data_IF_830432567318
#
_entry.id   IF_830432567318
#
_cell.length_a   1.000
_cell.length_b   1.000
_cell.length_c   1.000
_cell.angle_alpha   90.00
_cell.angle_beta   90.00
_cell.angle_gamma   90.00
#
_symmetry.space_group_name_H-M   'P 1'
#
loop_
_entity.id
_entity.type
_entity.pdbx_description
1 polymer ?
#
# COMPACT_ATOMS: atom_id res chain seq x y z
N UNK A 1 3.38 -4.50 -21.07
CA UNK A 1 1.90 -4.89 -21.15
C UNK A 1 1.10 -6.61 -20.33
N UNK A 2 0.04 -6.21 -20.42
CA UNK A 2 -0.68 -7.20 -19.14
C UNK A 2 -0.21 -8.50 -20.07
N UNK A 3 -0.06 -9.40 -19.13
CA UNK A 3 0.10 -11.43 -19.21
C UNK A 3 -0.90 -12.07 -18.85
N UNK A 4 -1.50 -12.97 -19.92
CA UNK A 4 -2.83 -13.69 -20.14
C UNK A 4 -1.81 -14.70 -19.34
N UNK A 5 -2.45 -14.75 -17.66
CA UNK A 5 -2.03 -15.78 -16.38
C UNK A 5 -2.99 -16.30 -16.36
N UNK A 6 -2.74 -17.49 -15.21
CA UNK A 6 -3.82 -18.67 -14.74
C UNK A 6 -2.93 -18.43 -13.38
N UNK A 7 -4.00 -18.94 -12.05
CA UNK A 7 -3.58 -19.02 -10.89
C UNK A 7 -4.28 -20.20 -9.96
N UNK A 8 -4.27 -20.92 -9.42
CA UNK A 8 -4.76 -21.63 -8.48
C UNK A 8 -4.48 -21.57 -6.59
N UNK A 9 -5.57 -21.24 -6.28
CA UNK A 9 -5.79 -21.03 -5.02
C UNK A 9 -6.11 -21.42 -3.92
N UNK A 10 -5.22 -22.10 -2.85
CA UNK A 10 -6.02 -23.27 -1.81
C UNK A 10 -6.86 -22.67 -0.83
N UNK A 11 -6.97 -21.03 -0.51
CA UNK A 11 -7.95 -20.83 0.24
C UNK A 11 -7.91 -19.25 -0.02
N UNK A 12 -9.03 -18.72 1.02
CA UNK A 12 -9.37 -17.44 0.90
C UNK A 12 -8.54 -16.85 0.74
N UNK A 13 -7.23 -16.74 1.68
CA UNK A 13 -6.12 -15.78 2.43
C UNK A 13 -5.40 -16.05 0.98
N UNK A 14 -4.52 -17.15 0.01
CA UNK A 14 -4.69 -17.02 -0.92
C UNK A 14 -4.92 -16.26 -1.55
N UNK A 15 -6.49 -15.67 -2.13
CA UNK A 15 -6.93 -15.51 -3.04
C UNK A 15 -7.21 -13.72 -2.68
N UNK A 16 -6.74 -13.35 -1.25
CA UNK A 16 -6.53 -12.04 -0.87
C UNK A 16 -5.08 -11.45 -1.66
N UNK A 17 -4.46 -12.56 -0.77
CA UNK A 17 -3.34 -11.96 -1.54
C UNK A 17 -2.94 -11.81 -3.34
N UNK A 18 -3.31 -13.04 -3.78
CA UNK A 18 -3.57 -12.81 -5.32
C UNK A 18 -3.85 -11.67 -5.96
N UNK A 19 -5.33 -11.52 -5.46
CA UNK A 19 -6.15 -10.12 -5.81
C UNK A 19 -5.47 -8.99 -5.75
N UNK A 20 -4.92 -8.78 -4.38
CA UNK A 20 -4.12 -7.82 -4.27
C UNK A 20 -2.62 -7.61 -5.16
N UNK A 21 -2.29 -8.39 -5.28
CA UNK A 21 -0.83 -8.50 -6.45
C UNK A 21 -1.49 -8.40 -8.20
N UNK A 22 -2.66 -8.60 -8.13
CA UNK A 22 -3.06 -8.38 -9.65
C UNK A 22 -3.24 -6.79 -9.74
N UNK A 23 -4.07 -6.42 -8.89
CA UNK A 23 -4.66 -4.89 -8.78
C UNK A 23 -3.35 -3.97 -8.88
N UNK A 24 -2.03 -3.79 -7.65
CA UNK A 24 -1.12 -3.46 -7.72
C UNK A 24 -0.28 -3.54 -9.16
N UNK A 25 -0.29 -4.46 -10.06
CA UNK A 25 0.32 -4.99 -11.20
C UNK A 25 -0.64 -4.37 -12.50
N UNK A 26 -2.13 -3.42 -11.82
CA UNK A 26 -2.96 -2.61 -12.25
C UNK A 26 -3.90 -3.09 -13.67
N UNK A 27 -4.39 -4.49 -12.84
CA UNK A 27 -5.82 -5.46 -13.41
C UNK A 27 -6.28 -4.81 -12.90
N UNK A 28 -7.75 -5.33 -13.42
CA UNK A 28 -9.25 -4.59 -12.76
C UNK A 28 -10.09 -5.94 -13.12
N UNK A 29 -11.02 -5.67 -11.91
CA UNK A 29 -12.35 -6.85 -12.18
C UNK A 29 -12.87 -6.88 -13.82
N UNK A 30 -13.10 -7.35 -14.08
CA UNK A 30 -13.55 -7.41 -15.53
C UNK A 30 -15.00 -8.50 -15.95
N UNK A 31 -15.48 -9.11 -14.84
CA UNK A 31 -17.03 -9.74 -14.49
C UNK A 31 -18.17 -8.57 -14.43
N UNK A 32 -19.78 -8.71 -15.06
CA UNK A 32 -20.59 -8.04 -15.20
C UNK A 32 -21.17 -7.63 -13.66
N UNK A 33 -20.31 -8.22 -12.73
CA UNK A 33 -21.43 -8.12 -10.98
C UNK A 33 -20.00 -7.53 -10.30
N UNK A 34 -19.85 -7.82 -8.73
CA UNK A 34 -19.24 -7.55 -7.87
C UNK A 34 -18.50 -8.23 -7.93
N UNK A 35 -17.09 -7.67 -7.63
CA UNK A 35 -15.88 -8.85 -7.24
C UNK A 35 -16.35 -9.39 -6.00
N UNK A 36 -15.76 -10.87 -6.67
CA UNK A 36 -16.03 -12.35 -5.61
C UNK A 36 -15.10 -11.99 -4.82
N UNK A 37 -15.24 -12.40 -3.58
CA UNK A 37 -14.86 -12.72 -2.13
C UNK A 37 -13.83 -13.27 -1.98
N UNK A 38 -13.61 -14.62 -2.82
CA UNK A 38 -13.04 -16.01 -2.85
C UNK A 38 -13.28 -16.38 -4.25
N UNK A 39 -12.51 -17.29 -4.67
CA UNK A 39 -12.02 -18.17 -5.73
C UNK A 39 -10.96 -18.98 -5.94
N UNK A 40 -11.16 -20.13 -5.96
CA UNK A 40 -10.47 -21.15 -6.06
C UNK A 40 -9.23 -20.79 -7.44
N UNK A 41 -9.99 -20.02 -8.61
CA UNK A 41 -8.86 -19.99 -9.83
C UNK A 41 -9.38 -18.55 -10.38
N UNK A 42 -8.13 -17.74 -10.51
CA UNK A 42 -8.64 -16.80 -11.18
C UNK A 42 -7.34 -16.58 -12.39
N UNK A 43 -8.04 -15.74 -13.65
CA UNK A 43 -7.65 -15.41 -15.02
C UNK A 43 -7.09 -14.00 -14.94
N UNK A 44 -5.80 -13.69 -15.37
CA UNK A 44 -5.89 -12.53 -16.02
C UNK A 44 -5.87 -12.21 -17.74
N UNK A 45 -5.52 -11.50 -18.25
CA UNK A 45 -6.04 -11.08 -19.61
C UNK A 45 -4.95 -10.01 -20.07
N UNK A 46 -4.74 -10.00 -21.75
CA UNK A 46 -3.71 -9.38 -21.86
C UNK A 46 -4.39 -7.66 -21.96
N UNK A 47 -5.88 -7.24 -22.00
CA UNK A 47 -6.92 -6.29 -21.99
C UNK A 47 -6.55 -5.54 -20.43
N UNK A 48 -5.64 -6.25 -19.51
CA UNK A 48 -5.92 -6.01 -17.89
C UNK A 48 -7.04 -6.37 -16.87
N UNK A 49 -8.24 -7.32 -17.50
CA UNK A 49 -9.38 -7.70 -17.16
C UNK A 49 -8.80 -9.44 -16.12
N UNK A 50 -9.55 -9.32 -14.67
CA UNK A 50 -9.05 -10.10 -14.00
C UNK A 50 -10.79 -10.97 -14.16
N UNK A 51 -10.48 -12.34 -14.29
CA UNK A 51 -12.02 -13.02 -14.49
C UNK A 51 -11.38 -14.45 -13.58
N UNK A 52 -12.39 -15.25 -12.65
CA UNK A 52 -12.95 -15.89 -11.84
C UNK A 52 -13.42 -17.56 -12.43
N UNK A 53 -12.97 -18.64 -11.88
CA UNK A 53 -13.79 -19.36 -11.68
C UNK A 53 -14.20 -19.71 -10.78
N UNK A 54 -15.48 -20.60 -10.21
CA UNK A 54 -15.37 -20.67 -8.49
C UNK A 54 -15.28 -22.26 -8.42
N UNK A 55 -15.54 -22.65 -7.32
CA UNK A 55 -15.58 -24.20 -6.92
C UNK A 55 -16.21 -25.24 -7.66
N UNK A 56 -15.60 -26.33 -8.36
CA UNK A 56 -16.70 -27.31 -8.76
C UNK A 56 -17.76 -28.12 -7.69
N UNK A 57 -18.61 -28.38 -8.40
CA UNK A 57 -19.87 -28.82 -7.07
C UNK A 57 -19.32 -30.24 -7.12
N UNK A 58 -19.59 -30.86 -5.88
CA UNK A 58 -19.24 -32.24 -5.65
C UNK A 58 -19.99 -33.49 -6.49
N UNK A 59 -18.70 -34.35 -6.70
CA UNK A 59 -18.65 -35.24 -7.98
C UNK A 59 -18.30 -34.50 -9.23
N UNK A 60 -18.44 -32.92 -9.49
CA UNK A 60 -17.49 -33.15 -10.53
C UNK A 60 -16.15 -33.50 -11.48
N UNK A 61 -16.71 -33.81 -12.76
CA UNK A 61 -15.60 -34.63 -13.45
C UNK A 61 -14.89 -33.41 -13.46
N UNK A 62 -13.62 -33.47 -13.04
CA UNK A 62 -12.23 -32.59 -12.88
C UNK A 62 -11.68 -33.11 -14.33
N UNK A 63 -11.81 -33.47 -14.80
CA UNK A 63 -11.08 -33.59 -16.40
C UNK A 63 -11.96 -33.02 -17.72
N UNK A 64 -13.12 -32.92 -17.36
CA UNK A 64 -14.04 -31.97 -18.31
C UNK A 64 -13.35 -30.19 -18.30
N UNK A 65 -13.58 -30.09 -19.63
CA UNK A 65 -13.19 -28.60 -19.72
C UNK A 65 -14.35 -27.59 -19.51
N UNK A 66 -15.43 -28.36 -18.84
CA UNK A 66 -16.23 -27.31 -18.14
C UNK A 66 -16.60 -27.56 -16.55
N UNK A 67 -16.00 -28.17 -15.96
CA UNK A 67 -15.69 -28.22 -14.75
C UNK A 67 -14.44 -27.01 -14.77
N UNK A 68 -14.47 -26.48 -13.39
CA UNK A 68 -13.57 -25.08 -13.21
C UNK A 68 -11.65 -25.56 -13.16
N UNK A 69 -11.59 -26.72 -12.35
CA UNK A 69 -10.41 -27.62 -12.55
C UNK A 69 -10.15 -28.07 -13.98
N UNK A 70 -10.97 -28.28 -14.30
CA UNK A 70 -10.90 -28.98 -16.40
C UNK A 70 -10.51 -28.17 -16.90
N UNK A 71 -11.31 -26.94 -16.65
CA UNK A 71 -10.94 -25.51 -17.70
C UNK A 71 -9.46 -24.81 -17.07
N UNK A 72 -9.52 -24.62 -15.77
CA UNK A 72 -8.18 -24.15 -15.63
C UNK A 72 -6.52 -25.46 -16.52
N UNK A 73 -6.96 -26.73 -16.07
CA UNK A 73 -5.96 -27.52 -16.72
C UNK A 73 -5.68 -27.00 -18.06
N UNK A 74 -6.85 -27.16 -18.74
CA UNK A 74 -6.59 -27.05 -20.09
C UNK A 74 -6.21 -25.41 -20.54
N UNK A 75 -6.36 -24.83 -20.10
CA UNK A 75 -6.55 -23.19 -20.62
C UNK A 75 -5.37 -22.60 -21.09
N UNK A 76 -4.48 -22.45 -22.00
CA UNK A 76 -3.39 -21.62 -22.28
C UNK A 76 -3.18 -20.39 -21.57
N UNK A 77 -3.40 -19.73 -20.93
CA UNK A 77 -2.89 -18.81 -19.95
C UNK A 77 -2.07 -19.55 -18.95
N UNK A 78 -0.66 -18.84 -19.16
CA UNK A 78 0.56 -19.32 -18.65
C UNK A 78 0.10 -19.24 -17.22
N UNK A 79 0.50 -20.42 -16.19
CA UNK A 79 0.31 -21.11 -14.92
C UNK A 79 1.18 -20.06 -14.09
N UNK A 80 1.33 -19.46 -13.23
CA UNK A 80 1.70 -18.50 -12.06
C UNK A 80 1.69 -19.27 -10.63
N UNK A 81 2.87 -19.04 -10.01
CA UNK A 81 2.33 -19.96 -8.90
C UNK A 81 2.58 -18.36 -7.76
N UNK A 82 1.46 -18.29 -6.54
CA UNK A 82 1.55 -17.04 -5.71
C UNK A 82 2.78 -16.43 -5.44
N UNK A 83 3.56 -17.43 -5.02
CA UNK A 83 5.05 -16.70 -4.60
C UNK A 83 5.73 -16.03 -5.61
N UNK A 84 5.58 -16.85 -7.29
CA UNK A 84 5.90 -15.67 -8.53
C UNK A 84 5.40 -14.73 -8.61
N UNK A 85 4.00 -14.15 -8.42
CA UNK A 85 2.76 -13.15 -8.87
C UNK A 85 3.08 -12.28 -7.74
N UNK A 86 3.75 -12.79 -6.69
CA UNK A 86 3.55 -11.86 -5.38
C UNK A 86 5.52 -11.44 -6.01
N UNK A 87 6.19 -11.76 -6.22
CA UNK A 87 7.69 -11.22 -6.90
C UNK A 87 7.45 -10.55 -7.99
N UNK A 88 6.58 -10.87 -8.90
CA UNK A 88 6.28 -9.91 -9.99
C UNK A 88 5.20 -8.55 -9.69
N UNK A 89 4.48 -8.40 -8.28
CA UNK A 89 4.35 -7.30 -8.44
C UNK A 89 5.12 -6.43 -7.07
N UNK A 90 6.17 -7.04 -6.51
CA UNK A 90 6.99 -6.25 -6.21
C UNK A 90 8.16 -5.67 -6.99
N UNK A 91 8.20 -6.50 -8.07
CA UNK A 91 9.40 -5.67 -9.34
C UNK A 91 8.61 -4.46 -10.47
N UNK A 92 7.53 -4.83 -10.53
CA UNK A 92 6.50 -3.30 -10.84
C UNK A 92 6.60 -2.67 -9.98
N UNK A 93 6.92 -1.10 -10.78
CA UNK A 93 7.73 -0.16 -9.53
C UNK A 93 6.38 0.98 -8.94
N UNK A 94 5.57 0.03 -7.99
CA UNK A 94 4.45 0.44 -7.45
C UNK A 94 4.79 -0.03 -6.39
N UNK A 95 5.05 0.47 -4.92
CA UNK A 95 5.98 -0.09 -3.94
C UNK A 95 4.81 -0.76 -3.37
N UNK A 96 4.95 -1.95 -2.45
CA UNK A 96 3.63 -2.56 -1.67
C UNK A 96 3.03 -1.69 -0.91
N UNK A 97 2.04 -1.46 -1.01
CA UNK A 97 0.91 -1.16 0.47
C UNK A 97 1.70 -1.83 1.55
N UNK A 98 2.42 -2.74 2.10
CA UNK A 98 3.08 -3.28 3.16
C UNK A 98 4.24 -3.01 3.93
N UNK A 99 4.59 -1.71 3.06
CA UNK A 99 5.99 -1.13 3.60
C UNK A 99 5.55 0.27 4.32
N UNK A 100 4.12 0.19 4.47
CA UNK A 100 3.23 1.43 5.22
C UNK A 100 2.77 1.36 6.74
N UNK A 101 2.59 -0.76 6.79
CA UNK A 101 2.12 -0.61 8.07
C UNK A 101 3.18 -0.12 9.40
N UNK A 102 4.79 -0.15 9.44
CA UNK A 102 5.79 0.25 10.18
C UNK A 102 5.83 1.68 10.04
N UNK A 103 5.31 2.09 8.90
CA UNK A 103 5.81 3.81 8.84
C UNK A 103 4.35 4.32 9.55
N UNK A 104 3.23 3.85 9.27
CA UNK A 104 1.69 4.40 9.88
C UNK A 104 2.18 4.44 11.25
N UNK A 105 2.04 3.21 11.65
CA UNK A 105 2.49 2.93 13.06
C UNK A 105 3.51 3.99 13.63
N UNK A 106 4.48 4.39 13.03
CA UNK A 106 5.47 5.62 13.40
C UNK A 106 4.92 7.18 13.52
N UNK A 107 4.96 7.20 11.85
CA UNK A 107 4.02 8.55 11.25
C UNK A 107 2.53 8.96 12.06
N UNK A 108 1.31 8.11 12.36
CA UNK A 108 0.18 8.76 12.79
C UNK A 108 0.24 9.18 13.67
N UNK A 109 0.95 9.21 15.19
CA UNK A 109 1.32 10.06 16.22
C UNK A 109 1.79 11.28 15.84
N UNK A 110 2.54 11.82 14.90
CA UNK A 110 3.23 12.70 14.98
C UNK A 110 2.18 13.22 14.00
N UNK A 111 1.53 12.80 13.02
CA UNK A 111 0.46 13.52 12.34
C UNK A 111 -0.91 13.85 13.13
N UNK A 112 -1.39 12.85 13.95
CA UNK A 112 -2.45 13.45 15.16
C UNK A 112 -1.85 14.86 16.06
N UNK A 113 -0.77 14.60 16.57
CA UNK A 113 -0.46 16.18 17.16
C UNK A 113 -0.13 17.51 16.01
N UNK A 114 0.56 17.05 14.86
CA UNK A 114 0.12 17.94 13.88
C UNK A 114 -0.99 18.78 13.52
N UNK A 115 -1.89 17.63 13.32
CA UNK A 115 -3.07 18.05 12.95
C UNK A 115 -4.02 19.12 13.68
N UNK A 116 -4.05 17.95 15.06
CA UNK A 116 -4.64 19.37 15.90
C UNK A 116 -3.75 20.44 16.75
N UNK A 117 -2.64 20.76 16.18
CA UNK A 117 -1.82 21.87 16.07
C UNK A 117 -2.19 22.40 15.80
N UNK A 118 -2.69 22.44 14.02
CA UNK A 118 -2.95 23.01 13.29
C UNK A 118 -4.53 23.47 13.11
N UNK A 119 -5.26 23.27 13.74
CA UNK A 119 -6.61 22.91 14.48
C UNK A 119 -7.72 22.33 13.64
N UNK A 120 -7.27 21.30 12.90
CA UNK A 120 -7.96 20.22 13.19
C UNK A 120 -8.68 19.63 14.18
N UNK A 121 -9.63 18.82 13.72
CA UNK A 121 -10.42 17.90 15.14
C UNK A 121 -10.19 16.71 14.60
N UNK A 122 -10.26 15.98 16.02
CA UNK A 122 -10.33 14.59 15.48
C UNK A 122 -11.98 13.44 17.09
N UNK A 123 -11.95 14.71 18.06
CA UNK A 123 -12.78 14.66 18.64
C UNK A 123 -13.86 13.48 18.29
N UNK A 124 -14.61 13.36 16.91
CA UNK A 124 -15.64 12.45 16.75
C UNK A 124 -15.36 11.10 15.75
N UNK A 125 -14.22 11.31 15.75
CA UNK A 125 -12.90 10.49 15.02
C UNK A 125 -12.32 8.82 16.09
N UNK A 126 -12.08 7.92 15.99
CA UNK A 126 -11.49 6.98 16.48
C UNK A 126 -10.97 6.18 14.97
N UNK A 127 -9.22 5.57 15.66
CA UNK A 127 -8.71 4.86 14.92
C UNK A 127 -8.89 3.02 14.22
N UNK A 128 -9.62 2.65 13.40
CA UNK A 128 -9.98 1.34 13.67
C UNK A 128 -8.93 0.66 13.13
N UNK A 129 -8.35 -0.17 14.34
CA UNK A 129 -6.88 -0.62 13.45
C UNK A 129 -7.49 -2.34 13.07
N UNK A 130 -6.70 -2.37 11.92
CA UNK A 130 -7.06 -4.35 11.48
C UNK A 130 -5.97 -4.85 11.72
N UNK A 131 -6.38 -6.31 11.92
CA UNK A 131 -5.07 -7.39 12.97
C UNK A 131 -3.81 -7.36 12.48
N UNK A 132 -3.37 -6.87 10.80
CA UNK A 132 -2.41 -6.75 10.13
C UNK A 132 -1.72 -5.59 10.45
N UNK A 133 -2.02 -4.52 11.33
CA UNK A 133 -1.71 -3.25 11.74
C UNK A 133 -2.06 -1.88 10.32
N UNK A 134 -2.74 -2.54 9.59
CA UNK A 134 -3.23 -1.19 8.84
C UNK A 134 -4.69 -0.59 9.75
N UNK A 135 -5.01 0.72 9.31
CA UNK A 135 -6.94 0.55 9.64
C UNK A 135 -6.52 1.92 8.75
N UNK A 136 -7.81 2.87 9.77
CA UNK A 136 -8.24 4.02 9.00
C UNK A 136 -9.52 4.76 10.23
N UNK A 137 -9.26 6.25 10.36
CA UNK A 137 -10.03 6.62 11.41
C UNK A 137 -11.94 6.43 10.68
N UNK A 138 -12.18 6.19 11.96
CA UNK A 138 -13.97 5.74 11.32
C UNK A 138 -14.42 6.96 12.23
N UNK A 139 -15.79 7.26 12.33
CA UNK A 139 -16.38 7.61 12.93
C UNK A 139 -16.64 7.20 14.43
N UNK A 140 -16.11 7.61 15.37
CA UNK A 140 -16.63 6.62 16.88
C UNK A 140 -18.45 7.47 17.28
N UNK A 141 -19.22 6.67 16.23
CA UNK A 141 -20.58 6.69 17.00
C UNK A 141 -20.65 6.07 18.18
N UNK A 142 -20.04 5.14 18.75
CA UNK A 142 -20.28 4.48 20.70
C UNK A 142 -20.38 5.78 21.26
N UNK A 143 -19.11 6.67 21.20
CA UNK A 143 -19.32 8.09 21.94
C UNK A 143 -19.93 8.82 21.61
N UNK A 144 -20.22 9.10 19.68
CA UNK A 144 -21.52 10.30 19.18
C UNK A 144 -22.67 10.05 19.93
N UNK A 145 -22.66 8.61 19.55
CA UNK A 145 -24.48 8.21 20.85
C UNK A 145 -24.78 8.31 21.77
N UNK A 146 -23.44 8.44 22.62
CA UNK A 146 -24.17 8.89 24.04
C UNK A 146 -23.77 10.33 24.34
N UNK A 147 -23.81 11.09 23.57
CA UNK A 147 -24.09 12.45 23.58
C UNK A 147 -25.18 13.61 22.85
N UNK A 148 -25.93 12.36 22.13
CA UNK A 148 -27.08 12.78 21.18
C UNK A 148 -28.40 12.47 21.71
N UNK A 149 -28.70 12.37 23.60
CA UNK A 149 -29.96 11.83 23.86
C UNK A 149 -30.87 13.28 24.01
N UNK A 150 -30.92 14.17 22.97
CA UNK A 150 -31.47 15.26 23.60
C UNK A 150 -31.89 15.97 22.10
N UNK A 151 -31.56 15.59 20.66
CA UNK A 151 -32.02 16.76 19.66
C UNK A 151 -32.40 15.84 18.45
N UNK A 152 -33.52 15.90 18.54
CA UNK A 152 -34.40 15.06 17.25
C UNK A 152 -34.75 16.61 16.21
N UNK A 153 -33.80 15.83 14.89
CA UNK A 153 -34.21 16.44 13.55
C UNK A 153 -32.97 17.33 13.55
N UNK A 154 -31.65 16.56 13.35
CA UNK A 154 -30.60 16.59 12.20
C UNK A 154 -29.70 15.72 12.01
N UNK A 155 -29.81 14.11 12.33
CA UNK A 155 -28.87 13.14 12.48
C UNK A 155 -28.09 12.69 10.90
N UNK A 156 -29.28 13.28 9.85
CA UNK A 156 -28.59 13.11 8.65
C UNK A 156 -27.33 13.43 7.94
N UNK A 157 -27.61 14.69 8.04
CA UNK A 157 -26.33 15.73 7.71
C UNK A 157 -25.18 16.33 8.67
N UNK A 158 -25.47 15.66 9.93
CA UNK A 158 -23.95 15.46 11.11
C UNK A 158 -23.76 14.04 10.60
N UNK A 159 -24.44 13.42 10.73
CA UNK A 159 -23.59 11.97 10.22
C UNK A 159 -23.02 11.78 9.20
N UNK A 160 -23.15 12.43 7.87
CA UNK A 160 -22.59 12.29 6.32
C UNK A 160 -21.71 13.38 6.50
N UNK A 161 -21.44 14.27 7.78
CA UNK A 161 -20.32 15.32 7.99
C UNK A 161 -19.06 14.70 8.86
N UNK A 162 -19.74 13.87 9.57
CA UNK A 162 -18.71 13.15 9.99
C UNK A 162 -18.25 11.32 9.50
N UNK A 163 -18.47 11.04 8.54
CA UNK A 163 -18.21 10.12 7.69
C UNK A 163 -17.17 10.59 6.39
N UNK A 164 -17.35 11.79 6.05
CA UNK A 164 -16.39 12.72 5.30
C UNK A 164 -14.82 13.65 5.64
N UNK A 165 -15.54 13.73 7.32
CA UNK A 165 -14.33 14.25 7.95
C UNK A 165 -13.40 13.19 7.99
N UNK A 166 -13.87 11.95 8.21
CA UNK A 166 -13.35 10.44 8.74
C UNK A 166 -12.38 10.15 7.30
N UNK A 167 -13.14 10.78 6.18
CA UNK A 167 -12.42 10.47 4.68
C UNK A 167 -11.07 11.29 4.62
N UNK A 168 -11.35 12.57 5.10
CA UNK A 168 -10.41 13.66 5.08
C UNK A 168 -9.33 13.71 5.60
N UNK A 169 -9.63 13.31 6.78
CA UNK A 169 -8.32 13.12 7.50
C UNK A 169 -7.59 11.79 7.43
N UNK A 170 -8.94 10.76 6.64
CA UNK A 170 -7.66 10.04 6.30
C UNK A 170 -6.54 9.98 5.05
N UNK A 171 -7.51 10.81 3.99
CA UNK A 171 -6.61 11.64 2.73
C UNK A 171 -5.59 12.23 3.25
N UNK A 172 -5.57 13.37 4.65
CA UNK A 172 -4.60 14.00 4.75
C UNK A 172 -3.49 12.87 6.11
N UNK A 173 -3.68 11.83 6.20
CA UNK A 173 -2.49 11.16 6.83
C UNK A 173 -1.83 10.10 5.85
N UNK A 174 -2.85 9.85 5.03
CA UNK A 174 -2.08 8.94 3.94
C UNK A 174 -0.74 10.23 3.42
N UNK A 175 -1.01 11.27 3.04
CA UNK A 175 -0.01 12.27 2.05
C UNK A 175 0.54 12.70 3.15
N UNK A 176 0.08 13.02 4.56
CA UNK A 176 1.42 12.75 5.45
C UNK A 176 2.60 11.87 5.17
N UNK A 177 2.33 10.54 5.50
CA UNK A 177 2.77 9.22 4.86
C UNK A 177 3.62 9.29 3.69
N UNK A 178 3.23 9.75 2.91
CA UNK A 178 3.93 9.74 1.15
C UNK A 178 4.97 10.86 1.34
N UNK A 179 4.93 11.76 2.56
CA UNK A 179 5.90 12.56 2.55
C UNK A 179 6.59 12.33 3.92
N UNK A 180 6.66 11.71 4.37
CA UNK A 180 7.12 11.05 5.52
C UNK A 180 8.43 9.76 4.71
N UNK A 181 7.68 9.24 4.22
CA UNK A 181 8.02 8.26 2.99
C UNK A 181 9.70 8.89 2.23
N UNK A 182 9.27 9.88 1.89
CA UNK A 182 10.45 11.03 0.21
C UNK A 182 11.24 11.62 1.29
N UNK A 183 11.21 11.77 2.71
CA UNK A 183 12.06 12.11 3.76
C UNK A 183 13.26 11.04 4.12
N UNK A 184 12.20 9.71 4.47
CA UNK A 184 12.88 8.87 5.03
C UNK A 184 14.01 8.25 4.28
N UNK A 185 15.19 8.66 4.05
CA UNK A 185 16.34 7.87 3.54
C UNK A 185 16.33 6.62 3.85
N UNK A 186 16.33 5.34 2.93
CA UNK A 186 16.51 4.01 3.56
C UNK A 186 17.80 3.85 4.19
N UNK A 187 17.61 3.06 5.53
CA UNK A 187 19.25 2.51 5.71
C UNK A 187 20.16 1.89 5.04
N UNK A 188 21.43 2.85 4.66
CA UNK A 188 22.37 2.31 4.23
C UNK A 188 22.30 3.18 2.72
N UNK A 189 21.94 3.92 2.73
CA UNK A 189 21.45 5.07 1.82
C UNK A 189 22.08 6.32 2.14
N UNK A 190 22.82 7.47 1.49
CA UNK A 190 23.03 8.98 1.85
C UNK A 190 22.35 9.94 0.68
N UNK A 191 21.88 10.62 1.47
CA UNK A 191 21.45 11.64 0.13
C UNK A 191 22.82 12.52 -0.26
N UNK A 192 23.43 12.43 -1.19
CA UNK A 192 24.32 12.83 -1.82
C UNK A 192 24.18 14.17 -2.61
N UNK A 193 24.64 15.74 -2.30
CA UNK A 193 24.02 16.62 -3.06
C UNK A 193 23.89 16.61 -4.49
N UNK A 194 23.44 16.91 -5.44
CA UNK A 194 23.17 16.68 -7.20
C UNK A 194 24.19 17.37 -7.64
N UNK A 195 25.01 18.63 -7.10
CA UNK A 195 26.32 19.50 -7.39
C UNK A 195 26.90 19.98 -6.34
N UNK A 196 28.07 19.14 -5.95
CA UNK A 196 28.93 19.39 -5.05
C UNK A 196 29.78 20.69 -5.38
N UNK A 197 29.84 21.76 -4.41
CA UNK A 197 30.42 22.79 -4.45
C UNK A 197 32.07 22.30 -4.49
N UNK A 198 33.08 23.36 -4.42
CA UNK A 198 34.17 23.02 -5.12
C UNK A 198 34.76 22.84 -3.77
N UNK A 199 35.12 23.17 -2.59
CA UNK A 199 35.31 22.43 -1.27
C UNK A 199 34.78 21.24 -1.15
N UNK A 200 33.74 20.88 -1.02
CA UNK A 200 32.85 19.45 -1.12
C UNK A 200 33.50 18.66 -2.38
N UNK A 201 33.80 19.08 -3.05
CA UNK A 201 34.61 18.24 -4.40
C UNK A 201 36.16 18.02 -3.71
N UNK A 202 36.86 18.74 -3.54
CA UNK A 202 38.11 18.62 -2.90
C UNK A 202 38.51 17.87 -1.53
N UNK A 203 36.99 17.85 -0.83
CA UNK A 203 37.68 17.02 0.51
C UNK A 203 36.79 15.54 -0.31
N UNK A 204 36.23 15.63 -0.83
CA UNK A 204 35.79 13.66 -1.56
C UNK A 204 36.94 13.30 -2.14
N UNK A 205 37.15 13.96 -2.76
CA UNK A 205 39.25 13.89 -3.79
C UNK A 205 39.80 13.42 -2.64
N UNK A 206 40.45 14.00 -1.73
CA UNK A 206 41.37 13.95 -0.75
C UNK A 206 40.94 12.70 -0.04
N UNK A 207 39.61 12.90 0.49
CA UNK A 207 39.33 10.93 1.57
C UNK A 207 39.51 9.70 0.70
N UNK A 208 38.80 9.66 -0.68
CA UNK A 208 38.84 9.07 -1.43
C UNK A 208 40.27 8.41 -2.07
N UNK A 209 41.37 9.58 -2.40
CA UNK A 209 42.39 9.12 -2.52
C UNK A 209 43.43 8.35 -1.44
N UNK A 210 42.87 8.78 -0.38
CA UNK A 210 43.69 8.40 1.47
C UNK A 210 42.91 6.86 1.44
N UNK A 211 41.95 6.82 1.25
CA UNK A 211 40.91 5.73 2.03
C UNK A 211 40.64 4.40 0.64
N UNK A 212 40.31 5.07 -0.49
CA UNK A 212 39.76 4.10 -1.32
C UNK A 212 38.24 4.42 -1.25
N UNK A 213 37.33 4.66 0.09
CA UNK A 213 36.13 4.91 0.60
C UNK A 213 35.24 5.60 0.39
N UNK A 214 34.34 5.39 -0.75
CA UNK A 214 33.50 6.46 -1.58
C UNK A 214 32.60 6.98 -0.13
N UNK A 215 32.11 5.82 0.59
CA UNK A 215 31.28 5.87 1.68
C UNK A 215 31.54 6.96 2.65
N UNK A 216 32.62 6.93 2.95
CA UNK A 216 33.77 7.80 3.77
C UNK A 216 33.85 9.35 3.15
N UNK A 217 34.13 9.43 2.06
CA UNK A 217 34.51 10.78 1.21
C UNK A 217 32.80 11.32 1.23
N UNK A 218 31.92 10.28 0.98
CA UNK A 218 30.26 11.24 0.56
C UNK A 218 29.85 11.81 2.30
N UNK A 219 30.13 10.58 3.58
CA UNK A 219 30.15 11.39 4.90
C UNK A 219 30.54 13.12 5.27
N UNK A 220 31.57 12.67 4.94
CA UNK A 220 32.56 14.46 4.97
C UNK A 220 32.15 15.24 4.03
N UNK A 221 31.83 15.05 3.05
CA UNK A 221 31.00 16.30 1.93
C UNK A 221 29.79 16.58 2.37
N UNK A 222 29.07 15.97 3.76
CA UNK A 222 27.69 16.56 4.41
C UNK A 222 28.36 16.83 5.68
N UNK A 223 29.29 16.53 5.92
CA UNK A 223 29.64 17.21 7.48
C UNK A 223 30.54 18.73 7.22
N UNK A 224 30.32 18.69 5.77
CA UNK A 224 30.71 20.11 5.66
C UNK A 224 30.03 21.36 5.19
N UNK A 225 28.46 20.82 5.03
CA UNK A 225 27.07 21.28 5.01
C UNK A 225 26.89 22.06 5.96
N UNK A 226 26.95 21.40 7.17
CA UNK A 226 26.40 21.85 8.72
C UNK A 226 27.02 22.70 9.02
N UNK A 227 28.78 22.96 8.81
CA UNK A 227 29.29 24.58 9.22
C UNK A 227 29.27 25.51 8.35
N UNK A 228 28.25 25.48 6.72
CA UNK A 228 28.19 26.92 6.82
C UNK A 228 26.89 27.47 6.64
N UNK A 229 26.29 26.65 7.84
CA UNK A 229 25.05 27.51 7.67
C UNK A 229 24.72 28.19 9.11
N UNK A 230 26.26 28.88 10.01
CA UNK A 230 25.94 29.23 10.90
C UNK A 230 26.24 30.64 10.71
#
# INVERSE_FOLDING_TARGET
MKQALKIKLANHSQFQQAWDALTKLGYHWGGNCNPPCTAPYLYSYPDGRILVDFFDVEEADLSSPNSAAGYFAKSEHKEITLDALLVLAKCDRHEPFYDYIPLIKKERPLFEANYVQKGGDLQYLKWDECDNGSGDYQPNWEEIGLIDHETSFDEHEFNENIVQHAEHVNSCLMSWVECAKSKAIPDGWILAPKEPNEKQSRTAMFITAQSGNAIAAYKAMLADLEVSSQ
#
